data_IF_224378243835
#
_entry.id   IF_224378243835
#
_cell.length_a   1.000
_cell.length_b   1.000
_cell.length_c   1.000
_cell.angle_alpha   90.00
_cell.angle_beta   90.00
_cell.angle_gamma   90.00
#
_symmetry.space_group_name_H-M   'P 1'
#
loop_
_entity.id
_entity.type
_entity.pdbx_description
1 polymer ?
#
# COMPACT_ATOMS: atom_id res chain seq x y z
N UNK A 1 -4.27 31.76 4.00
CA UNK A 1 -5.11 31.07 4.39
C UNK A 1 -5.91 30.73 2.44
N UNK A 2 -6.23 31.17 1.52
CA UNK A 2 -6.42 31.14 0.26
C UNK A 2 -5.95 29.96 -0.71
N UNK A 3 -4.42 30.14 0.00
CA UNK A 3 -3.75 28.62 -0.70
C UNK A 3 -4.17 27.29 -0.46
N UNK A 4 -4.51 26.70 0.84
CA UNK A 4 -4.38 25.37 1.29
C UNK A 4 -5.09 24.50 0.33
N UNK A 5 -5.80 25.10 -0.86
CA UNK A 5 -6.57 23.90 -1.07
C UNK A 5 -7.02 23.81 -2.77
N UNK A 6 -5.69 24.11 -3.24
CA UNK A 6 -5.87 24.25 -4.66
C UNK A 6 -5.53 23.31 -5.17
N UNK A 7 -6.29 22.78 -6.13
CA UNK A 7 -6.03 21.27 -6.36
C UNK A 7 -5.18 21.85 -7.53
N UNK A 8 -4.60 20.99 -8.10
CA UNK A 8 -3.66 21.07 -8.90
C UNK A 8 -4.43 21.01 -10.60
N UNK A 9 -3.85 21.82 -11.52
CA UNK A 9 -4.91 21.95 -12.64
C UNK A 9 -5.16 20.50 -13.45
N UNK A 10 -4.23 19.97 -13.32
CA UNK A 10 -3.59 18.26 -14.51
C UNK A 10 -4.80 17.68 -13.57
N UNK A 11 -5.31 17.41 -12.11
CA UNK A 11 -6.12 16.87 -11.64
C UNK A 11 -8.07 16.84 -12.35
N UNK A 12 -8.15 18.05 -12.96
CA UNK A 12 -9.31 17.91 -13.57
C UNK A 12 -9.25 17.23 -14.92
N UNK A 13 -7.99 17.04 -15.50
CA UNK A 13 -8.15 16.53 -16.98
C UNK A 13 -7.57 14.95 -17.07
N UNK A 14 -7.32 14.77 -15.59
CA UNK A 14 -6.70 13.58 -15.55
C UNK A 14 -7.73 12.07 -14.76
N UNK A 15 -7.18 10.76 -16.29
CA UNK A 15 -8.11 9.76 -16.56
C UNK A 15 -7.88 9.05 -15.52
N UNK A 16 -7.78 8.34 -14.12
CA UNK A 16 -7.83 7.35 -13.22
C UNK A 16 -7.77 5.90 -13.45
N UNK A 17 -6.91 5.44 -13.36
CA UNK A 17 -6.82 3.88 -13.51
C UNK A 17 -6.65 3.37 -12.11
N UNK A 18 -7.43 2.83 -11.02
CA UNK A 18 -6.83 2.44 -9.64
C UNK A 18 -6.61 0.84 -9.90
N UNK A 19 -5.55 0.69 -9.46
CA UNK A 19 -4.62 -0.72 -9.06
C UNK A 19 -4.54 -1.34 -8.08
N UNK A 20 -5.35 -2.36 -7.76
CA UNK A 20 -4.41 -3.21 -6.44
C UNK A 20 -3.59 -3.82 -7.21
N UNK A 21 -2.15 -3.74 -6.95
CA UNK A 21 -0.94 -4.73 -7.62
C UNK A 21 -0.74 -6.02 -7.52
N UNK A 22 -1.19 -6.72 -6.91
CA UNK A 22 -1.46 -8.25 -6.50
C UNK A 22 -2.10 -8.76 -7.64
N UNK A 23 -3.31 -7.90 -7.74
CA UNK A 23 -4.46 -8.29 -8.61
C UNK A 23 -3.90 -8.06 -9.84
N UNK A 24 -3.37 -7.35 -10.25
CA UNK A 24 -3.04 -6.46 -11.42
C UNK A 24 -2.18 -6.81 -12.94
N UNK A 25 -1.27 -7.56 -12.78
CA UNK A 25 -0.30 -8.63 -13.43
C UNK A 25 1.18 -8.67 -13.16
N UNK A 26 1.30 -10.23 -13.41
CA UNK A 26 2.63 -10.54 -12.51
C UNK A 26 3.78 -10.46 -13.27
N UNK A 27 5.15 -9.86 -13.05
CA UNK A 27 5.92 -9.36 -14.44
C UNK A 27 6.65 -9.87 -14.01
N UNK A 28 6.86 -10.85 -13.06
CA UNK A 28 8.02 -12.11 -12.47
C UNK A 28 7.51 -13.26 -12.12
N UNK A 29 6.67 -13.92 -13.08
CA UNK A 29 6.22 -15.09 -12.45
C UNK A 29 7.36 -15.89 -12.27
N UNK A 30 8.49 -15.94 -12.74
CA UNK A 30 9.80 -16.77 -11.93
C UNK A 30 10.44 -16.55 -10.53
N UNK A 31 9.97 -15.91 -10.20
CA UNK A 31 9.90 -15.31 -8.61
C UNK A 31 8.90 -15.47 -7.85
N UNK A 32 7.47 -16.63 -8.67
CA UNK A 32 6.47 -16.99 -7.52
C UNK A 32 7.34 -17.76 -6.39
N UNK A 33 6.68 -17.31 -5.21
CA UNK A 33 6.62 -18.81 -3.86
C UNK A 33 5.36 -19.74 -4.48
N UNK A 34 5.71 -20.53 -3.62
CA UNK A 34 4.21 -21.95 -3.82
C UNK A 34 2.53 -20.94 -3.02
N UNK A 35 2.97 -20.33 -2.45
CA UNK A 35 1.43 -19.17 -2.48
C UNK A 35 0.84 -18.66 -3.23
N UNK A 36 1.18 -18.45 -4.23
CA UNK A 36 1.08 -17.69 -5.59
C UNK A 36 0.21 -18.24 -6.19
N UNK A 37 -1.28 -17.88 -6.49
CA UNK A 37 -2.26 -18.70 -7.25
C UNK A 37 -1.87 -18.32 -8.74
N UNK A 38 -2.15 -19.53 -9.93
CA UNK A 38 -2.51 -19.02 -11.26
C UNK A 38 -3.51 -17.58 -11.29
N UNK A 39 -3.53 -16.95 -12.22
CA UNK A 39 -4.84 -15.87 -12.76
C UNK A 39 -6.11 -17.08 -13.44
N UNK A 40 -7.29 -16.21 -12.46
CA UNK A 40 -8.39 -17.43 -12.80
C UNK A 40 -9.48 -16.24 -13.01
N UNK A 41 -10.76 -16.92 -13.92
CA UNK A 41 -11.87 -15.63 -14.33
C UNK A 41 -12.78 -16.26 -14.14
N UNK A 42 -12.89 -17.44 -12.92
CA UNK A 42 -14.11 -18.35 -12.12
C UNK A 42 -13.69 -18.34 -11.26
N UNK A 43 -15.11 -18.50 -10.30
CA UNK A 43 -14.94 -18.53 -8.90
C UNK A 43 -14.99 -17.38 -8.03
N UNK A 44 -15.60 -17.43 -6.40
CA UNK A 44 -15.05 -16.25 -5.83
C UNK A 44 -13.74 -15.95 -5.30
N UNK A 45 -12.53 -14.87 -5.81
CA UNK A 45 -11.88 -14.37 -5.43
C UNK A 45 -11.58 -14.18 -3.53
N UNK A 46 -10.77 -14.70 -2.56
CA UNK A 46 -10.52 -14.38 -1.46
C UNK A 46 -9.85 -13.34 -0.78
N UNK A 47 -9.50 -12.51 0.55
CA UNK A 47 -8.96 -11.56 0.34
C UNK A 47 -7.25 -12.53 0.75
N UNK A 48 -7.32 -13.48 0.70
CA UNK A 48 -6.32 -14.38 1.47
C UNK A 48 -5.36 -14.52 0.23
N UNK A 49 -6.13 -14.73 -0.77
CA UNK A 49 -5.39 -15.45 -1.87
C UNK A 49 -4.42 -14.25 -2.62
N UNK A 50 -3.25 -14.70 -2.95
CA UNK A 50 -2.26 -13.66 -3.98
C UNK A 50 -1.87 -14.57 -5.24
N UNK A 51 -1.90 -13.24 -6.20
CA UNK A 51 -1.73 -13.74 -7.42
C UNK A 51 -0.49 -12.98 -7.78
N UNK A 52 0.15 -12.95 -7.71
CA UNK A 52 1.71 -12.24 -7.67
C UNK A 52 1.89 -11.07 -8.44
N UNK A 53 0.99 -10.21 -8.98
CA UNK A 53 1.10 -8.96 -9.67
C UNK A 53 1.64 -7.95 -8.97
N UNK A 54 2.91 -7.43 -8.95
CA UNK A 54 3.58 -6.46 -8.70
C UNK A 54 3.81 -4.96 -9.63
N UNK A 55 5.12 -4.11 -9.30
CA UNK A 55 5.30 -3.13 -9.78
C UNK A 55 6.25 -3.24 -11.13
N UNK A 56 6.81 -4.00 -11.81
CA UNK A 56 7.12 -4.88 -13.05
C UNK A 56 6.31 -5.03 -13.93
N UNK A 57 5.08 -6.09 -13.42
CA UNK A 57 3.92 -6.38 -14.34
C UNK A 57 3.22 -4.61 -14.57
N UNK A 58 3.08 -4.04 -13.70
CA UNK A 58 2.20 -2.56 -13.96
C UNK A 58 3.19 -1.94 -14.96
N UNK A 59 4.24 -1.87 -14.73
CA UNK A 59 5.73 -1.57 -16.21
C UNK A 59 5.14 -1.73 -17.56
N UNK A 60 4.74 -3.33 -17.73
CA UNK A 60 4.82 -4.18 -18.58
C UNK A 60 3.48 -3.54 -19.25
N UNK A 61 2.89 -2.89 -18.46
CA UNK A 61 1.17 -3.08 -18.57
C UNK A 61 1.15 -1.43 -19.44
N UNK A 62 1.73 -0.25 -18.69
CA UNK A 62 2.00 1.50 -19.56
C UNK A 62 1.64 1.40 -20.90
N UNK A 63 1.49 0.34 -21.86
CA UNK A 63 1.31 0.89 -23.17
C UNK A 63 -0.14 0.57 -23.61
N UNK A 64 -0.64 -0.70 -22.67
CA UNK A 64 -2.31 -1.22 -22.39
C UNK A 64 -2.58 0.05 -21.84
N UNK A 65 -2.56 0.59 -20.40
CA UNK A 65 -2.81 1.80 -19.80
C UNK A 65 -3.11 3.14 -20.77
N UNK A 66 -1.66 3.16 -21.11
CA UNK A 66 -2.19 4.57 -22.33
C UNK A 66 -2.92 4.16 -23.71
N UNK A 67 -2.95 3.59 -24.02
CA UNK A 67 -4.07 3.12 -25.30
C UNK A 67 -5.33 3.14 -24.74
N UNK A 68 -5.67 2.95 -23.95
CA UNK A 68 -7.11 2.99 -23.04
C UNK A 68 -7.41 4.52 -22.52
N UNK A 69 -6.40 5.07 -22.59
CA UNK A 69 -6.00 6.83 -22.37
C UNK A 69 -5.82 6.98 -21.32
N UNK A 70 -5.55 6.30 -20.07
CA UNK A 70 -5.35 6.89 -18.75
C UNK A 70 -3.87 7.38 -18.45
N UNK A 71 -4.42 8.80 -17.98
CA UNK A 71 -3.44 9.91 -17.57
C UNK A 71 -3.20 9.95 -16.21
N UNK A 72 -3.72 8.82 -15.63
CA UNK A 72 -3.35 8.61 -14.04
C UNK A 72 -3.78 7.64 -13.54
N UNK A 73 -2.78 6.68 -12.90
CA UNK A 73 -2.42 5.38 -11.86
C UNK A 73 -2.55 6.10 -10.58
N UNK A 74 -3.63 5.05 -9.96
CA UNK A 74 -3.80 5.36 -8.43
C UNK A 74 -3.22 3.93 -7.96
N UNK A 75 -1.99 3.90 -7.15
CA UNK A 75 -1.81 2.44 -6.68
C UNK A 75 -2.43 2.17 -5.27
N UNK A 76 -3.12 1.40 -5.01
CA UNK A 76 -3.30 0.41 -3.64
C UNK A 76 -1.93 0.74 -2.82
N UNK A 77 -2.15 0.86 -1.70
CA UNK A 77 -0.59 0.68 -0.54
C UNK A 77 0.50 -0.24 -1.02
N UNK A 78 1.50 -0.05 -1.29
CA UNK A 78 2.72 -0.54 -1.87
C UNK A 78 3.87 -0.83 -0.56
N UNK A 79 3.78 0.01 0.46
CA UNK A 79 4.58 -0.27 1.60
C UNK A 79 4.63 -1.87 2.31
N UNK A 80 5.63 -2.29 3.01
CA UNK A 80 5.54 -3.30 3.33
C UNK A 80 4.51 -3.64 4.72
N UNK A 81 4.18 -4.61 4.46
CA UNK A 81 3.12 -5.48 4.89
C UNK A 81 2.65 -6.99 5.05
N UNK A 82 1.94 -7.36 5.60
CA UNK A 82 1.78 -9.32 5.68
C UNK A 82 0.55 -9.29 5.08
N UNK A 83 -0.21 -8.40 4.90
CA UNK A 83 -1.43 -8.78 3.53
C UNK A 83 -1.20 -8.61 2.59
N UNK A 84 -1.57 -9.18 1.21
CA UNK A 84 -1.59 -8.90 0.05
C UNK A 84 -2.50 -7.56 -0.39
N UNK A 85 -2.86 -6.71 0.46
CA UNK A 85 -3.73 -5.51 -0.04
C UNK A 85 -2.79 -4.72 0.88
N UNK A 86 -2.07 -4.56 1.70
CA UNK A 86 -0.92 -3.71 2.29
C UNK A 86 -1.24 -2.65 2.99
N UNK A 87 -3.30 -2.67 3.42
CA UNK A 87 -3.30 -1.55 4.55
C UNK A 87 -2.88 -2.11 5.93
N UNK A 88 -2.42 -2.97 6.20
CA UNK A 88 -1.42 -3.56 7.69
C UNK A 88 -0.10 -2.96 7.44
N UNK A 89 0.44 -1.41 7.06
CA UNK A 89 1.65 -1.15 6.65
C UNK A 89 2.18 -1.67 8.39
N UNK A 90 3.86 -2.17 7.97
CA UNK A 90 4.46 -2.49 9.10
C UNK A 90 5.72 -1.82 8.76
N UNK A 91 5.83 -1.26 7.72
CA UNK A 91 7.33 -0.29 7.41
C UNK A 91 6.88 0.52 6.20
N UNK A 92 6.76 1.67 6.60
CA UNK A 92 6.19 3.04 5.28
C UNK A 92 7.30 3.77 5.05
N UNK A 93 8.91 3.23 5.26
CA UNK A 93 10.24 3.33 4.31
C UNK A 93 10.26 2.40 3.48
N UNK A 94 9.84 1.31 3.01
CA UNK A 94 10.25 0.41 2.34
C UNK A 94 8.69 -0.19 1.65
N UNK A 95 9.25 -0.37 0.14
CA UNK A 95 8.25 -1.28 -0.59
C UNK A 95 8.33 -2.27 -0.45
N UNK A 96 6.92 -3.23 -0.54
CA UNK A 96 7.08 -4.40 -0.30
C UNK A 96 7.59 -5.52 -0.98
N UNK A 97 8.93 -6.01 -0.29
CA UNK A 97 9.45 -7.03 -1.62
C UNK A 97 8.68 -7.48 -2.82
N UNK A 98 7.45 -8.04 -2.43
CA UNK A 98 6.69 -8.99 -3.55
C UNK A 98 6.24 -7.88 -4.41
N UNK A 99 6.36 -6.43 -4.19
CA UNK A 99 5.94 -5.75 -5.06
C UNK A 99 7.04 -5.67 -6.14
N UNK A 100 8.15 -5.29 -5.54
CA UNK A 100 9.58 -4.94 -5.79
C UNK A 100 10.06 -4.02 -4.96
N UNK A 101 10.57 -2.76 -5.36
CA UNK A 101 12.20 -2.10 -4.41
C UNK A 101 11.99 -0.55 -4.76
N UNK A 102 12.97 0.56 -4.87
CA UNK A 102 12.68 1.76 -4.31
C UNK A 102 12.93 2.21 -6.24
N UNK A 103 14.14 0.98 -6.79
CA UNK A 103 14.22 0.88 -8.35
C UNK A 103 13.48 1.03 -9.05
N UNK A 104 12.82 -0.09 -8.59
CA UNK A 104 11.88 -0.72 -9.47
C UNK A 104 10.75 0.16 -9.85
N UNK A 105 10.33 1.24 -8.67
CA UNK A 105 9.62 1.92 -8.29
C UNK A 105 10.00 3.48 -9.74
N UNK A 106 11.49 4.01 -9.23
CA UNK A 106 11.62 4.35 -10.05
C UNK A 106 11.40 4.65 -11.46
N UNK A 107 11.99 3.66 -12.12
CA UNK A 107 11.55 3.12 -13.39
C UNK A 107 9.78 3.34 -13.93
N UNK A 108 9.20 2.58 -13.10
CA UNK A 108 7.67 2.84 -13.00
C UNK A 108 7.63 4.44 -13.63
N UNK A 109 7.70 4.91 -12.48
CA UNK A 109 7.38 6.38 -12.47
C UNK A 109 8.33 7.09 -13.64
N UNK A 110 9.28 6.87 -14.41
CA UNK A 110 9.73 7.40 -15.31
C UNK A 110 9.28 6.94 -16.51
N UNK A 111 8.97 6.02 -17.08
CA UNK A 111 8.12 5.54 -18.06
C UNK A 111 6.71 5.56 -18.14
N UNK A 112 6.55 5.82 -17.18
CA UNK A 112 4.74 6.28 -16.57
C UNK A 112 4.83 7.60 -17.38
N UNK A 113 5.98 8.44 -16.80
CA UNK A 113 5.62 9.94 -17.04
C UNK A 113 6.26 9.97 -18.44
N UNK A 114 7.09 9.37 -19.02
CA UNK A 114 7.66 9.60 -20.58
C UNK A 114 5.82 9.16 -21.01
N UNK A 115 5.30 8.28 -21.19
CA UNK A 115 3.94 8.38 -21.73
C UNK A 115 2.62 9.12 -21.58
N UNK A 116 2.87 10.14 -20.27
CA UNK A 116 1.61 11.14 -19.90
C UNK A 116 1.38 10.59 -19.20
N UNK A 117 1.59 9.57 -17.92
CA UNK A 117 1.08 8.97 -16.90
C UNK A 117 1.33 8.97 -15.36
N UNK A 118 0.82 9.77 -14.63
CA UNK A 118 0.76 10.42 -13.70
C UNK A 118 0.58 9.40 -12.39
N UNK A 119 1.41 8.43 -11.17
CA UNK A 119 1.35 7.73 -10.46
C UNK A 119 1.16 8.48 -8.99
N UNK A 120 0.22 8.24 -8.24
CA UNK A 120 -0.33 8.42 -6.90
C UNK A 120 -0.66 6.74 -6.27
N UNK A 121 0.25 7.07 -5.05
CA UNK A 121 0.25 5.98 -3.99
C UNK A 121 -0.66 6.21 -2.85
N UNK A 122 -1.01 4.88 -2.36
CA UNK A 122 -1.91 5.30 -1.55
C UNK A 122 -0.99 4.95 -0.10
N UNK A 123 -1.43 6.18 0.39
CA UNK A 123 -0.73 6.62 2.19
C UNK A 123 -1.92 5.85 3.31
N UNK A 124 -1.37 4.95 4.01
CA UNK A 124 -1.92 4.33 5.34
C UNK A 124 -2.24 5.01 6.53
N UNK A 125 -2.13 6.69 6.37
CA UNK A 125 -2.05 7.21 7.94
C UNK A 125 -3.15 7.09 8.54
N UNK A 126 -4.27 6.72 8.37
CA UNK A 126 -5.17 6.25 9.17
C UNK A 126 -5.17 5.64 10.80
N UNK A 127 -4.56 4.41 10.12
CA UNK A 127 -4.12 3.42 11.15
C UNK A 127 -2.57 2.81 10.87
N UNK A 128 -2.03 1.84 11.48
CA UNK A 128 -1.05 0.93 11.21
C UNK A 128 -0.94 -0.54 11.24
N UNK A 129 -0.23 -0.94 10.40
CA UNK A 129 -0.54 -2.50 10.83
C UNK A 129 0.25 -2.98 12.70
N UNK A 130 -0.19 -3.88 12.79
CA UNK A 130 -0.05 -4.39 14.01
C UNK A 130 1.36 -4.85 14.47
N UNK A 131 2.16 -5.05 13.20
CA UNK A 131 3.82 -5.54 13.46
C UNK A 131 4.60 -4.01 13.21
N UNK A 132 4.27 -2.98 13.44
CA UNK A 132 4.85 -1.03 13.00
C UNK A 132 5.71 -1.71 13.67
N UNK A 133 7.07 -1.05 14.02
CA UNK A 133 7.90 -1.58 15.03
C UNK A 133 7.20 -0.22 16.30
N UNK A 134 7.39 0.96 15.95
CA UNK A 134 6.91 1.84 16.84
C UNK A 134 5.86 1.69 17.84
N UNK A 135 4.78 0.94 17.20
CA UNK A 135 3.68 0.81 17.73
C UNK A 135 4.15 -0.56 19.02
N UNK A 136 4.97 -1.63 18.29
CA UNK A 136 5.42 -2.75 19.03
C UNK A 136 6.12 -2.62 20.44
N UNK A 137 7.22 -1.20 20.22
CA UNK A 137 7.48 -0.74 21.31
C UNK A 137 6.65 -0.13 22.08
N UNK A 138 5.68 0.62 21.85
CA UNK A 138 4.76 1.00 22.62
C UNK A 138 3.44 0.26 23.33
N UNK A 139 3.83 -1.03 23.06
CA UNK A 139 3.12 -2.11 23.43
C UNK A 139 4.08 -2.48 24.92
N UNK A 140 5.19 -2.95 24.82
CA UNK A 140 6.50 -3.37 25.04
C UNK A 140 6.64 -2.39 26.44
N UNK A 141 7.01 -1.14 26.20
CA UNK A 141 7.58 -0.39 26.73
C UNK A 141 6.46 0.83 27.50
N UNK A 142 4.82 0.58 27.33
CA UNK A 142 3.94 1.84 27.70
C UNK A 142 4.24 3.41 27.55
N UNK A 143 3.92 3.80 28.63
CA UNK A 143 4.57 5.51 28.84
C UNK A 143 5.74 5.82 28.70
N UNK A 144 6.60 4.87 28.78
CA UNK A 144 8.58 4.78 28.28
C UNK A 144 8.76 4.53 27.43
N UNK A 145 7.99 4.01 25.90
CA UNK A 145 8.42 4.46 24.54
C UNK A 145 8.60 5.45 24.80
N UNK A 146 9.47 5.70 23.89
CA UNK A 146 9.99 6.77 22.48
C UNK A 146 8.89 7.07 21.34
N UNK A 147 8.21 6.00 21.17
CA UNK A 147 6.94 6.70 20.64
C UNK A 147 5.25 6.72 21.14
N UNK A 148 6.04 7.20 22.33
CA UNK A 148 4.68 7.08 23.04
C UNK A 148 3.46 8.18 22.47
N UNK A 149 4.32 9.44 22.50
CA UNK A 149 3.59 10.67 21.59
C UNK A 149 3.05 10.21 19.94
N UNK A 150 3.59 8.79 19.52
CA UNK A 150 3.05 8.86 18.09
C UNK A 150 1.73 8.29 17.94
N UNK A 151 1.10 7.86 19.16
CA UNK A 151 -0.23 7.19 19.01
C UNK A 151 -1.23 7.74 20.29
N UNK A 152 -2.16 8.18 19.83
CA UNK A 152 -3.39 8.54 20.53
C UNK A 152 -3.88 7.23 21.45
N UNK A 153 -3.51 7.01 22.87
CA UNK A 153 -4.03 6.15 23.47
C UNK A 153 -4.64 6.55 24.65
N UNK A 154 -6.14 5.93 24.58
CA UNK A 154 -7.02 6.68 25.31
C UNK A 154 -6.77 5.64 26.95
N UNK A 155 -6.32 4.82 26.71
CA UNK A 155 -5.79 3.83 28.37
C UNK A 155 -4.77 2.84 27.99
N UNK A 156 -3.94 3.55 29.25
CA UNK A 156 -2.59 3.36 28.94
C UNK A 156 -2.29 1.81 29.96
N UNK A 157 -2.96 2.00 31.06
CA UNK A 157 -3.37 0.64 31.60
C UNK A 157 -3.91 -0.89 31.38
N UNK A 158 -4.57 -0.60 29.70
CA UNK A 158 -4.82 -1.47 29.03
C UNK A 158 -4.03 -1.82 28.21
N UNK A 159 -3.06 -1.28 27.97
CA UNK A 159 -1.96 -1.83 26.56
C UNK A 159 -1.57 -2.85 26.68
N UNK A 160 -1.47 -3.45 25.97
CA UNK A 160 -0.55 -5.23 25.96
C UNK A 160 -1.36 -6.10 26.84
N UNK A 161 -2.45 -5.87 27.38
CA UNK A 161 -3.78 -6.61 28.18
C UNK A 161 -4.57 -7.27 27.48
N UNK A 162 -4.59 -7.33 25.96
CA UNK A 162 -6.00 -7.62 25.26
C UNK A 162 -5.29 -8.18 24.44
N UNK A 163 -5.20 -9.31 23.80
CA UNK A 163 -4.90 -9.89 22.18
C UNK A 163 -6.11 -9.43 21.10
N UNK A 164 -6.86 -9.17 21.48
CA UNK A 164 -8.07 -8.89 20.73
C UNK A 164 -8.03 -7.00 20.16
N UNK A 165 -7.42 -7.18 18.80
CA UNK A 165 -6.52 -5.87 18.35
C UNK A 165 -7.78 -5.31 17.45
N UNK A 166 -9.04 -6.03 17.91
CA UNK A 166 -10.29 -5.76 16.61
C UNK A 166 -10.98 -4.26 17.35
N UNK A 167 -11.08 -4.41 18.89
CA UNK A 167 -11.73 -3.37 19.26
C UNK A 167 -10.70 -1.85 18.83
N UNK A 168 -11.28 -1.33 18.03
CA UNK A 168 -11.10 -0.25 17.60
C UNK A 168 -11.29 1.20 18.23
N UNK A 169 -11.73 0.86 19.52
CA UNK A 169 -12.34 1.74 21.01
C UNK A 169 -11.01 1.85 21.96
N UNK A 170 -10.05 1.69 20.92
CA UNK A 170 -8.38 1.81 21.70
C UNK A 170 -7.21 3.00 21.48
N UNK A 171 -7.73 2.39 19.58
CA UNK A 171 -6.42 3.19 19.26
C UNK A 171 -7.08 4.66 18.13
N UNK A 172 -7.10 5.61 17.88
CA UNK A 172 -6.88 6.32 16.95
C UNK A 172 -5.83 7.19 16.77
N UNK A 173 -5.42 7.61 15.38
CA UNK A 173 -4.36 8.21 15.10
C UNK A 173 -5.00 9.69 14.57
#
# INVERSE_FOLDING_TARGET
PADINRTPSWVNDTIWYQIFPDRFCNGTPEKNGEDILPWRNQGRVTNEEKFGGNLEGIRQKLSYLEKLGITGIYLNPIMEAESNHKYDTTDYTKIDPSFGNGDTMKVLCKEAHEKGIRIMVDAVFNHCGRKFAPWMDVLKNGKNSRYADWFMVENWEQIGKRADTRDRRFYSF
#
